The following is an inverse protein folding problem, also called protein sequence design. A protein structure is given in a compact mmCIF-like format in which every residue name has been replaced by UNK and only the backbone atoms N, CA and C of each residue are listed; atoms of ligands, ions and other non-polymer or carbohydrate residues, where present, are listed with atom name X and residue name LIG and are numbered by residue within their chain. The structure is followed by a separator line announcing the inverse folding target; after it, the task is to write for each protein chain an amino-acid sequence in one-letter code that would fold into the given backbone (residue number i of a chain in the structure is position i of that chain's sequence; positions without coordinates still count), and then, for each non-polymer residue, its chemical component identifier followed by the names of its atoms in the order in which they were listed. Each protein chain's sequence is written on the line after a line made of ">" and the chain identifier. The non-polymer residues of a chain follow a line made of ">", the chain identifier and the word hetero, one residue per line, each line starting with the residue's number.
data_IF_545535735816
#
_entry.id   IF_545535735816
#
_cell.length_a   1.000
_cell.length_b   1.000
_cell.length_c   1.000
_cell.angle_alpha   90.00
_cell.angle_beta   90.00
_cell.angle_gamma   90.00
#
_symmetry.space_group_name_H-M   'P 1'
#
loop_
_entity.id
_entity.type
_entity.pdbx_description
1 polymer ?
#
# COMPACT_ATOMS: atom_id res chain seq x y z
N UNK A 1 -2.29 -3.61 -10.03
CA UNK A 1 -3.41 -4.46 -8.81
C UNK A 1 -4.25 -3.31 -8.51
N UNK A 2 -5.39 -3.34 -9.06
CA UNK A 2 -6.00 -1.72 -9.40
C UNK A 2 -6.88 -1.06 -8.28
N UNK A 3 -6.58 -0.05 -8.10
CA UNK A 3 -7.18 0.23 -6.03
C UNK A 3 -8.78 0.10 -6.04
N UNK A 4 -9.24 -0.30 -7.38
CA UNK A 4 -10.77 -0.56 -7.89
C UNK A 4 -11.23 -1.68 -6.49
N UNK A 5 -10.06 -2.65 -6.58
CA UNK A 5 -10.48 -3.81 -5.66
C UNK A 5 -10.71 -3.25 -4.21
N UNK A 6 -10.19 -2.44 -3.68
CA UNK A 6 -9.96 -1.73 -2.46
C UNK A 6 -10.55 -0.73 -1.50
N UNK A 7 -11.70 -0.60 -2.60
CA UNK A 7 -12.23 1.16 -2.28
C UNK A 7 -13.26 0.61 -1.02
N UNK A 8 -13.41 -0.19 -0.45
CA UNK A 8 -13.95 -0.64 1.34
C UNK A 8 -12.65 -1.00 1.98
N UNK A 9 -11.65 -0.48 1.57
CA UNK A 9 -10.11 -0.38 2.83
C UNK A 9 -10.29 1.32 2.93
N UNK A 10 -10.68 2.41 1.77
CA UNK A 10 -10.36 3.43 1.45
C UNK A 10 -11.76 4.46 2.19
N UNK A 11 -10.87 5.45 2.75
CA UNK A 11 -12.15 6.39 2.66
C UNK A 11 -12.08 8.04 2.07
N UNK A 12 -13.28 8.61 2.39
CA UNK A 12 -13.44 9.63 1.44
C UNK A 12 -12.08 10.82 1.99
N UNK A 13 -11.47 11.58 1.77
CA UNK A 13 -10.55 12.91 2.66
C UNK A 13 -11.08 13.90 3.24
N UNK A 14 -12.35 14.01 2.20
CA UNK A 14 -13.36 15.56 2.95
C UNK A 14 -14.21 15.01 3.64
N UNK A 15 -14.83 14.03 3.84
CA UNK A 15 -16.56 13.57 3.96
C UNK A 15 -15.85 12.20 5.13
N UNK A 16 -15.25 11.36 5.09
CA UNK A 16 -15.20 10.38 5.70
C UNK A 16 -15.47 9.11 4.76
N UNK A 17 -16.88 9.31 4.52
CA UNK A 17 -17.82 8.33 3.45
C UNK A 17 -16.89 7.33 2.66
N UNK A 18 -17.07 6.24 3.02
CA UNK A 18 -16.58 4.78 2.34
C UNK A 18 -16.68 5.21 0.39
N UNK A 19 -15.79 4.81 -0.33
CA UNK A 19 -15.60 4.81 -1.73
C UNK A 19 -16.59 3.71 -2.37
N UNK A 20 -17.75 4.32 -3.00
CA UNK A 20 -18.40 2.93 -3.74
C UNK A 20 -17.57 2.29 -5.27
N UNK A 21 -18.44 1.97 -5.88
CA UNK A 21 -17.46 0.72 -7.16
C UNK A 21 -16.73 1.85 -7.87
N UNK A 22 -15.44 1.64 -7.99
CA UNK A 22 -14.64 1.92 -8.94
C UNK A 22 -14.23 1.72 -10.42
N UNK A 23 -14.91 2.99 -11.29
CA UNK A 23 -14.27 2.51 -12.77
C UNK A 23 -12.87 3.47 -13.09
N UNK A 24 -12.86 4.83 -13.78
CA UNK A 24 -11.85 5.76 -13.64
C UNK A 24 -11.74 6.61 -12.17
N UNK A 25 -12.81 6.68 -11.50
CA UNK A 25 -12.74 7.55 -10.48
C UNK A 25 -13.32 6.57 -9.30
N UNK A 26 -12.46 7.24 -7.88
CA UNK A 26 -12.85 6.89 -6.77
C UNK A 26 -14.37 7.87 -6.33
N UNK A 27 -15.24 7.51 -5.97
CA UNK A 27 -16.63 8.45 -5.94
C UNK A 27 -17.25 7.84 -4.48
N UNK A 28 -17.75 9.08 -3.47
CA UNK A 28 -17.95 8.46 -2.82
C UNK A 28 -19.76 8.96 -2.49
N UNK A 29 -20.79 8.58 -2.09
CA UNK A 29 -21.99 8.82 -1.82
C UNK A 29 -22.31 10.57 -1.62
N UNK A 30 -21.74 11.01 -0.94
CA UNK A 30 -21.65 12.50 -1.47
C UNK A 30 -20.70 13.19 -2.72
N UNK A 31 -20.79 12.70 -3.36
CA UNK A 31 -20.71 12.93 -4.77
C UNK A 31 -19.19 13.46 -5.33
N UNK A 32 -18.01 13.78 -4.27
CA UNK A 32 -16.68 13.55 -4.33
C UNK A 32 -15.83 12.84 -4.95
N UNK A 33 -15.46 12.71 -5.49
CA UNK A 33 -14.28 11.74 -6.95
C UNK A 33 -13.26 12.22 -7.07
N UNK A 34 -12.48 11.10 -7.01
CA UNK A 34 -11.06 11.13 -7.50
C UNK A 34 -10.28 10.22 -8.39
N UNK A 35 -9.63 10.66 -9.67
CA UNK A 35 -9.50 10.05 -10.60
C UNK A 35 -8.48 8.86 -10.39
N UNK A 36 -8.36 7.98 -10.70
CA UNK A 36 -7.55 7.19 -10.90
C UNK A 36 -6.24 7.39 -11.86
N UNK A 37 -4.98 7.70 -11.61
CA UNK A 37 -4.10 7.49 -12.26
C UNK A 37 -3.80 6.28 -13.38
N UNK A 38 -3.32 6.71 -14.60
CA UNK A 38 -3.40 5.37 -14.95
C UNK A 38 -1.98 4.19 -14.65
N UNK A 39 -0.79 4.94 -13.46
CA UNK A 39 -0.10 3.81 -13.53
C UNK A 39 -1.03 3.16 -11.94
N UNK A 40 -2.36 3.47 -11.52
CA UNK A 40 -2.83 2.79 -10.57
C UNK A 40 -3.00 3.38 -9.37
N UNK A 41 -2.43 4.59 -8.55
CA UNK A 41 -2.56 5.36 -7.66
C UNK A 41 -3.84 6.58 -7.87
N UNK A 42 -4.57 6.48 -7.01
CA UNK A 42 -5.29 7.68 -6.21
C UNK A 42 -4.43 8.71 -5.72
N UNK A 43 -4.70 9.84 -6.18
CA UNK A 43 -4.38 10.81 -4.79
C UNK A 43 -5.51 11.73 -4.04
N UNK A 44 -5.53 11.41 -3.20
CA UNK A 44 -6.31 11.68 -1.75
C UNK A 44 -5.71 13.07 -0.76
N UNK A 45 -4.58 13.72 -1.43
CA UNK A 45 -4.04 15.03 -0.70
C UNK A 45 -5.16 15.82 -1.24
N UNK A 46 -5.89 16.52 -0.84
CA UNK A 46 -6.56 17.82 -0.53
C UNK A 46 -5.78 18.71 -0.94
N UNK A 47 -4.77 19.18 -0.14
CA UNK A 47 -3.54 19.99 -0.18
C UNK A 47 -2.18 19.75 -0.82
N UNK A 48 -1.45 20.62 -1.56
CA UNK A 48 -0.42 20.10 -2.30
C UNK A 48 0.93 20.46 -1.02
N UNK A 49 1.27 19.42 -0.16
CA UNK A 49 2.51 19.36 0.25
C UNK A 49 3.91 19.73 -0.50
N UNK A 50 5.04 19.87 0.32
CA UNK A 50 6.13 19.49 -0.31
C UNK A 50 6.44 18.16 -0.24
N UNK A 51 6.97 17.34 -1.11
CA UNK A 51 7.42 15.86 -0.84
C UNK A 51 9.13 15.84 -1.28
N UNK A 52 9.63 14.94 -1.39
CA UNK A 52 11.07 14.47 -1.77
C UNK A 52 11.20 15.08 -3.18
N UNK A 53 12.46 15.68 -3.39
CA UNK A 53 12.16 15.59 -4.84
C UNK A 53 13.18 14.54 -5.34
N UNK A 54 13.30 14.63 -6.98
CA UNK A 54 13.58 13.52 -7.46
C UNK A 54 15.19 13.13 -7.30
N UNK A 55 15.94 14.51 -7.12
CA UNK A 55 17.83 13.80 -6.69
C UNK A 55 17.45 13.31 -5.65
N UNK A 56 16.19 13.54 -4.30
CA UNK A 56 16.25 12.70 -3.14
C UNK A 56 15.61 11.32 -3.03
N UNK A 57 14.69 11.06 -4.03
CA UNK A 57 14.17 9.64 -4.66
C UNK A 57 15.04 9.03 -5.04
N UNK A 58 15.91 9.18 -6.10
CA UNK A 58 16.97 8.39 -6.70
C UNK A 58 18.41 8.35 -5.53
N UNK A 59 18.94 9.27 -5.02
CA UNK A 59 19.55 8.85 -4.03
C UNK A 59 18.94 7.97 -2.66
N UNK A 60 17.75 7.88 -2.58
CA UNK A 60 17.08 6.83 -1.29
C UNK A 60 16.62 5.60 -2.20
N UNK A 61 16.51 5.56 -3.37
CA UNK A 61 16.79 4.62 -4.22
C UNK A 61 17.87 3.45 -4.01
N UNK A 62 19.13 4.37 -4.71
CA UNK A 62 20.45 4.06 -5.17
C UNK A 62 21.05 3.30 -3.40
N UNK A 63 20.68 3.96 -2.30
CA UNK A 63 21.04 3.23 -0.92
C UNK A 63 20.07 1.81 -0.95
N UNK A 64 18.44 1.62 -0.96
CA UNK A 64 18.13 0.80 -0.86
C UNK A 64 18.30 -0.45 -1.82
N UNK A 65 18.66 -0.26 -2.91
CA UNK A 65 18.75 -1.02 -3.79
C UNK A 65 20.38 -2.05 -3.79
N UNK A 66 21.73 -0.58 -3.13
CA UNK A 66 22.96 -1.20 -2.51
C UNK A 66 22.71 -2.41 -0.74
N UNK A 67 21.24 -2.69 -0.61
CA UNK A 67 20.88 -3.76 0.18
C UNK A 67 21.49 -3.17 1.90
N UNK A 68 21.75 -1.85 1.89
CA UNK A 68 22.24 -1.05 3.39
C UNK A 68 20.68 -1.61 4.13
N UNK A 69 19.48 -2.03 3.64
CA UNK A 69 18.54 -1.58 4.48
C UNK A 69 17.66 -3.22 4.74
N UNK A 70 18.59 -3.95 3.71
CA UNK A 70 18.09 -5.43 3.73
C UNK A 70 17.70 -5.94 4.99
N UNK A 71 18.98 -6.03 5.91
CA UNK A 71 18.52 -6.32 7.47
C UNK A 71 17.13 -6.14 8.13
N UNK A 72 16.61 -4.46 7.80
CA UNK A 72 16.14 -4.18 8.46
C UNK A 72 14.68 -4.82 7.51
N UNK A 73 14.46 -4.50 6.66
CA UNK A 73 13.60 -5.28 5.73
C UNK A 73 12.96 -6.62 5.77
N UNK A 74 14.07 -7.68 6.40
CA UNK A 74 14.01 -9.34 6.32
C UNK A 74 13.51 -9.28 7.41
N UNK A 75 13.71 -8.36 8.78
CA UNK A 75 13.06 -8.58 9.89
C UNK A 75 11.67 -8.04 10.13
N UNK A 76 11.37 -7.26 9.20
CA UNK A 76 9.76 -6.72 9.25
C UNK A 76 8.80 -7.89 8.97
N UNK A 77 9.79 -8.90 7.77
CA UNK A 77 9.04 -9.82 6.43
C UNK A 77 8.79 -10.60 7.47
N UNK A 78 9.67 -11.17 8.39
CA UNK A 78 9.92 -12.15 9.55
C UNK A 78 8.67 -11.86 10.33
N UNK A 79 8.10 -10.68 10.86
CA UNK A 79 7.69 -10.40 11.83
C UNK A 79 5.96 -10.50 11.52
N UNK A 80 5.69 -9.80 10.33
CA UNK A 80 4.45 -9.65 9.67
C UNK A 80 3.85 -11.58 9.23
N UNK A 81 5.15 -11.97 8.77
CA UNK A 81 4.83 -13.84 8.39
C UNK A 81 4.45 -14.59 9.98
N UNK A 82 4.64 -14.00 10.66
CA UNK A 82 4.68 -14.65 12.21
C UNK A 82 3.12 -13.80 12.99
N UNK A 83 2.72 -12.98 12.24
CA UNK A 83 1.49 -12.24 12.73
C UNK A 83 0.48 -13.03 11.83
N UNK A 84 0.59 -13.39 10.43
CA UNK A 84 -0.35 -13.93 9.69
C UNK A 84 -0.38 -15.47 9.90
N UNK A 85 0.80 -16.30 10.27
CA UNK A 85 0.30 -17.87 10.87
C UNK A 85 -0.66 -17.58 12.13
N UNK A 86 -0.54 -16.77 13.46
CA UNK A 86 -0.65 -16.51 14.59
C UNK A 86 -2.36 -16.46 14.45
N UNK A 87 -2.87 -16.26 13.19
CA UNK A 87 -4.43 -15.76 12.56
C UNK A 87 -4.79 -16.88 11.98
N UNK A 88 -3.70 -18.01 11.73
CA UNK A 88 -4.09 -19.12 11.03
C UNK A 88 -4.95 -20.02 12.40
N UNK A 89 -6.35 -20.18 12.20
CA UNK A 89 -7.53 -20.82 12.94
C UNK A 89 -8.89 -20.36 13.95
N UNK A 90 -8.73 -18.94 13.79
CA UNK A 90 -9.76 -17.76 14.39
C UNK A 90 -11.06 -18.66 13.72
N UNK A 91 -10.81 -19.27 12.26
CA UNK A 91 -12.70 -19.04 11.46
C UNK A 91 -12.60 -19.77 10.41
N UNK A 92 -13.59 -20.55 10.00
CA UNK A 92 -13.40 -21.72 9.08
C UNK A 92 -13.56 -20.64 7.50
N UNK A 93 -13.31 -19.46 7.96
CA UNK A 93 -13.88 -18.51 6.30
C UNK A 93 -12.14 -18.14 5.70
N UNK A 94 -12.03 -18.11 4.21
CA UNK A 94 -10.68 -17.75 3.85
C UNK A 94 -10.57 -16.04 4.38
N UNK A 95 -9.78 -15.91 5.31
CA UNK A 95 -9.23 -14.60 5.71
C UNK A 95 -8.47 -13.57 4.58
N UNK A 96 -8.71 -12.66 4.67
CA UNK A 96 -7.30 -12.23 4.42
C UNK A 96 -7.29 -10.74 4.72
N UNK A 97 -5.67 -10.86 5.14
CA UNK A 97 -5.09 -10.04 5.78
C UNK A 97 -5.05 -8.94 5.23
N UNK A 98 -5.17 -7.31 5.51
CA UNK A 98 -4.99 -6.28 4.97
C UNK A 98 -3.80 -5.29 5.53
N UNK A 99 -2.42 -5.09 4.60
CA UNK A 99 -1.51 -4.88 5.04
C UNK A 99 -1.68 -3.17 4.58
N UNK A 100 -1.05 -2.40 5.29
CA UNK A 100 -0.64 -1.15 5.03
C UNK A 100 0.70 -0.83 5.50
N UNK A 101 1.36 -0.03 4.03
CA UNK A 101 2.67 0.86 4.31
C UNK A 101 2.45 2.01 4.38
N UNK A 102 2.84 2.84 5.74
CA UNK A 102 2.33 4.34 5.34
C UNK A 102 4.30 4.76 5.26
N UNK A 103 3.88 5.82 4.57
CA UNK A 103 5.01 6.43 4.04
C UNK A 103 5.95 5.52 3.09
N UNK A 104 5.22 4.90 2.02
CA UNK A 104 5.72 3.61 1.25
C UNK A 104 6.91 4.10 0.28
N UNK A 105 7.01 5.26 0.49
CA UNK A 105 7.78 5.75 -0.82
C UNK A 105 7.64 5.17 -2.18
N UNK A 106 8.95 4.63 -2.88
CA UNK A 106 8.82 4.12 -4.11
C UNK A 106 8.42 2.72 -3.55
N UNK A 107 7.68 2.52 -2.65
CA UNK A 107 7.49 0.79 -2.38
C UNK A 107 8.58 -0.59 -2.41
N UNK A 108 9.85 0.36 -1.31
CA UNK A 108 10.86 -0.77 -0.99
C UNK A 108 10.08 -1.49 -0.19
N UNK A 109 9.63 -1.62 1.20
CA UNK A 109 9.32 -2.23 2.02
C UNK A 109 8.17 -3.17 1.45
N UNK A 110 7.11 -3.03 1.13
CA UNK A 110 6.08 -3.33 1.01
C UNK A 110 5.93 -4.41 -0.08
N UNK A 111 6.93 -4.18 -1.63
CA UNK A 111 7.32 -5.16 -2.41
C UNK A 111 7.82 -6.07 -1.90
N UNK A 112 9.02 -6.00 -0.96
CA UNK A 112 9.95 -6.70 -0.20
C UNK A 112 9.49 -7.73 0.45
N UNK A 113 8.20 -7.53 1.07
CA UNK A 113 7.28 -8.09 2.17
C UNK A 113 6.15 -8.98 1.01
N UNK A 114 5.85 -8.51 -0.06
CA UNK A 114 4.88 -9.19 -0.83
C UNK A 114 6.17 -10.45 -1.52
N UNK A 115 6.82 -10.04 -2.02
CA UNK A 115 7.79 -11.40 -2.54
C UNK A 115 8.56 -12.36 -1.80
N UNK A 116 8.28 -11.60 -0.34
CA UNK A 116 8.63 -13.00 1.14
C UNK A 116 7.86 -13.35 0.75
N UNK A 117 6.77 -13.08 1.69
CA UNK A 117 5.06 -13.69 1.20
C UNK A 117 4.93 -14.64 0.01
N UNK A 118 5.15 -14.33 -0.95
CA UNK A 118 5.14 -15.07 -1.91
C UNK A 118 6.04 -16.45 -2.12
N UNK A 119 6.58 -16.39 -1.96
CA UNK A 119 7.88 -17.81 -1.53
C UNK A 119 7.54 -18.31 -0.13
N UNK A 120 6.54 -17.91 0.79
CA UNK A 120 6.33 -18.80 1.81
C UNK A 120 5.19 -19.05 1.80
N UNK A 121 4.72 -20.80 2.25
CA UNK A 121 3.52 -21.05 1.96
C UNK A 121 2.39 -20.09 3.09
N UNK A 122 1.76 -19.25 3.04
CA UNK A 122 1.10 -18.16 3.22
C UNK A 122 -0.11 -18.65 3.41
N UNK A 123 -0.96 -18.83 4.45
CA UNK A 123 -2.14 -19.59 4.85
C UNK A 123 -3.47 -18.76 4.57
N UNK A 124 -3.29 -17.58 4.28
CA UNK A 124 -4.48 -16.35 4.25
C UNK A 124 -4.27 -15.90 2.63
N UNK A 125 -4.98 -14.94 2.43
CA UNK A 125 -4.98 -13.88 1.13
C UNK A 125 -4.38 -12.85 1.64
N UNK A 126 -3.28 -11.71 0.89
CA UNK A 126 -2.88 -10.91 1.28
C UNK A 126 -3.04 -9.77 0.82
N UNK A 127 -3.75 -8.61 0.97
CA UNK A 127 -3.67 -7.31 0.57
C UNK A 127 -2.88 -6.12 0.92
N UNK A 128 -2.29 -5.59 0.12
CA UNK A 128 -1.49 -4.69 0.16
C UNK A 128 -1.69 -3.56 -0.52
N UNK A 129 -1.46 -2.57 0.97
CA UNK A 129 -1.84 -1.00 0.05
C UNK A 129 -0.38 -0.16 0.46
N UNK A 130 -0.17 0.86 -0.46
CA UNK A 130 1.17 1.76 -0.22
C UNK A 130 0.14 2.95 0.02
N UNK A 131 0.88 3.85 0.93
CA UNK A 131 0.48 5.29 0.83
C UNK A 131 1.77 6.32 1.16
N UNK A 132 2.18 7.52 0.55
CA UNK A 132 2.98 8.65 0.72
C UNK A 132 2.52 9.65 0.15
N UNK A 133 2.58 10.68 1.13
CA UNK A 133 2.45 11.74 0.36
C UNK A 133 3.47 12.83 -0.58
N UNK A 134 4.44 12.17 -1.08
CA UNK A 134 5.23 12.28 -2.48
C UNK A 134 4.64 11.94 -3.54
N UNK A 135 3.64 12.28 -3.82
CA UNK A 135 3.32 12.27 -5.41
C UNK A 135 4.38 11.64 -6.64
N UNK A 136 5.54 11.95 -6.54
CA UNK A 136 6.34 11.57 -7.29
C UNK A 136 7.21 10.34 -7.23
N UNK A 137 7.03 9.33 -5.42
CA UNK A 137 7.30 8.27 -5.13
C UNK A 137 6.38 7.33 -5.18
N UNK A 138 4.71 7.83 -5.39
CA UNK A 138 3.57 6.79 -5.39
C UNK A 138 3.58 6.23 -7.34
N UNK A 139 4.25 7.14 -7.85
CA UNK A 139 4.29 7.44 -9.62
C UNK A 139 4.33 6.11 -10.19
#
# INVERSE_FOLDING_TARGET
>A
MAIRTYTHLLACPVCGAQFGSADKTLRCANGHSFDIAREGYVNLLLKKLPGDSKEMLVARRNFLERGCYRPLSDAINELVYGCLREQQGASDEAETANILDAGCGEGYYVGRLQHYLSTQQVPVSCWSIGIDISKEAVR
#
